data_IF_704494174512
#
_entry.id   IF_704494174512
#
_cell.length_a   1.000
_cell.length_b   1.000
_cell.length_c   1.000
_cell.angle_alpha   90.00
_cell.angle_beta   90.00
_cell.angle_gamma   90.00
#
_symmetry.space_group_name_H-M   'P 1'
#
loop_
_entity.id
_entity.type
_entity.pdbx_description
1 polymer ?
#
# COMPACT_ATOMS: atom_id res chain seq x y z
N UNK A 1 24.79 12.14 9.42
CA UNK A 1 24.32 11.12 9.71
C UNK A 1 23.50 11.61 10.79
N UNK A 2 22.39 11.22 10.88
CA UNK A 2 20.76 11.82 11.61
C UNK A 2 20.69 10.60 12.81
N UNK A 3 19.63 10.85 13.20
CA UNK A 3 19.12 10.03 14.53
C UNK A 3 17.81 9.99 13.97
N UNK A 4 16.93 8.87 13.03
CA UNK A 4 15.85 9.07 12.87
C UNK A 4 14.92 7.90 13.55
N UNK A 5 14.01 8.75 13.38
CA UNK A 5 12.25 7.74 14.21
C UNK A 5 11.42 7.50 13.26
N UNK A 6 11.01 6.08 12.84
CA UNK A 6 10.10 5.74 12.27
C UNK A 6 9.15 5.54 12.91
N UNK A 7 7.62 5.51 13.31
CA UNK A 7 6.72 5.62 13.38
C UNK A 7 5.76 4.93 12.68
N UNK A 8 5.47 3.97 12.68
CA UNK A 8 4.21 3.22 12.08
C UNK A 8 3.43 1.83 12.77
N UNK A 9 2.33 1.60 12.78
CA UNK A 9 1.27 1.15 13.64
C UNK A 9 1.56 -0.60 13.36
N UNK A 10 2.06 -1.10 12.97
CA UNK A 10 2.92 -2.27 12.29
C UNK A 10 4.11 -2.44 12.06
N UNK A 11 5.00 -3.52 12.42
CA UNK A 11 6.40 -3.57 12.18
C UNK A 11 7.11 -4.97 12.64
N UNK A 12 7.18 -5.76 11.10
CA UNK A 12 7.88 -6.83 11.50
C UNK A 12 7.34 -7.72 10.29
N UNK A 13 8.64 -8.51 10.27
CA UNK A 13 8.65 -9.96 9.12
C UNK A 13 7.35 -10.36 8.79
N UNK A 14 6.39 -11.32 9.36
CA UNK A 14 5.07 -11.07 9.58
C UNK A 14 4.42 -10.30 9.36
N UNK A 15 4.02 -9.28 8.97
CA UNK A 15 3.40 -7.84 8.98
C UNK A 15 3.04 -7.83 7.44
N UNK A 16 2.32 -8.14 7.40
CA UNK A 16 1.84 -7.80 5.51
C UNK A 16 0.74 -6.87 5.19
N UNK A 17 1.43 -5.79 4.43
CA UNK A 17 1.06 -4.44 4.12
C UNK A 17 1.78 -3.48 3.44
N UNK A 18 0.77 -2.78 2.31
CA UNK A 18 1.90 -1.98 1.62
C UNK A 18 2.32 -0.77 2.40
N UNK A 19 1.88 -0.08 3.20
CA UNK A 19 2.68 0.90 4.00
C UNK A 19 3.76 0.33 4.63
N UNK A 20 3.09 -0.48 5.75
CA UNK A 20 4.43 -1.43 6.42
C UNK A 20 5.79 -1.98 5.56
N UNK A 21 5.45 -2.64 4.27
CA UNK A 21 6.74 -3.13 3.64
C UNK A 21 7.50 -1.79 3.01
N UNK A 22 6.33 -0.47 2.61
CA UNK A 22 7.35 0.58 2.48
C UNK A 22 8.49 0.96 4.01
N UNK A 23 7.36 1.38 5.02
CA UNK A 23 8.34 1.58 6.05
C UNK A 23 9.54 0.64 6.08
N UNK A 24 9.51 -0.76 5.95
CA UNK A 24 10.36 -1.40 6.33
C UNK A 24 11.60 -0.91 5.26
N UNK A 25 11.42 -0.85 4.06
CA UNK A 25 12.12 -0.59 3.00
C UNK A 25 12.83 1.10 3.62
N UNK A 26 12.03 1.55 3.50
CA UNK A 26 12.64 3.08 4.39
C UNK A 26 13.92 2.71 5.60
N UNK A 27 13.51 1.95 6.14
CA UNK A 27 14.42 1.97 7.70
C UNK A 27 15.58 1.03 7.30
N UNK A 28 15.61 0.12 6.34
CA UNK A 28 16.82 -0.65 5.65
C UNK A 28 17.55 0.66 5.20
N UNK A 29 17.14 1.35 3.94
CA UNK A 29 17.88 1.95 3.49
C UNK A 29 18.49 3.40 3.91
N UNK A 30 17.37 3.54 5.15
CA UNK A 30 18.20 5.06 6.01
C UNK A 30 19.15 4.16 6.78
N UNK A 31 19.01 2.84 7.10
CA UNK A 31 19.90 2.47 8.15
C UNK A 31 21.27 2.61 7.65
N UNK A 32 21.35 2.81 6.38
CA UNK A 32 22.79 2.74 5.45
C UNK A 32 23.63 3.67 5.81
N UNK A 33 23.15 5.19 5.96
CA UNK A 33 23.65 6.29 5.94
C UNK A 33 23.25 7.02 7.52
N UNK A 34 22.09 6.43 8.64
CA UNK A 34 21.63 6.74 9.16
C UNK A 34 21.59 6.07 10.60
N UNK A 35 21.48 6.40 11.74
CA UNK A 35 20.89 5.94 12.94
C UNK A 35 19.39 6.07 13.12
N UNK A 36 18.76 4.31 12.76
CA UNK A 36 17.51 4.40 12.63
C UNK A 36 17.06 3.81 13.40
N UNK A 37 15.65 4.02 14.57
CA UNK A 37 15.02 3.48 15.29
C UNK A 37 13.12 3.37 14.69
N UNK A 38 13.20 2.46 15.06
CA UNK A 38 11.30 2.20 14.50
C UNK A 38 10.13 1.88 16.04
N UNK A 39 8.89 3.30 15.78
CA UNK A 39 8.49 3.04 17.22
C UNK A 39 7.30 2.33 16.51
N UNK A 40 6.85 1.25 17.35
CA UNK A 40 5.54 0.59 16.57
C UNK A 40 5.05 -0.17 17.42
N UNK A 41 3.98 -1.05 17.65
CA UNK A 41 2.88 -1.66 18.42
C UNK A 41 3.34 -3.19 18.24
N UNK A 42 3.10 -3.44 19.71
CA UNK A 42 2.98 -5.30 19.47
C UNK A 42 2.32 -6.45 18.78
N UNK A 43 1.24 -5.71 17.97
CA UNK A 43 0.30 -5.88 17.21
C UNK A 43 1.23 -6.19 15.38
N UNK A 44 0.48 -7.69 14.52
CA UNK A 44 0.82 -7.87 13.56
C UNK A 44 -0.24 -8.25 13.06
N UNK A 45 -1.43 -7.59 13.39
CA UNK A 45 -3.20 -7.74 12.25
C UNK A 45 -3.67 -6.47 12.83
N UNK A 46 -4.00 -5.95 11.85
CA UNK A 46 -4.75 -4.34 11.70
C UNK A 46 -6.67 -4.89 12.05
N UNK A 47 -6.92 -6.27 12.45
CA UNK A 47 -8.18 -5.93 11.75
C UNK A 47 -8.22 -6.08 13.81
N UNK A 48 -7.73 -6.69 14.23
CA UNK A 48 -8.00 -7.21 16.00
C UNK A 48 -7.32 -6.32 16.46
N UNK A 49 -5.99 -5.47 16.13
CA UNK A 49 -4.78 -5.44 17.17
C UNK A 49 -4.48 -5.96 18.14
N UNK A 50 -4.91 -7.42 17.96
CA UNK A 50 -4.14 -8.56 18.78
C UNK A 50 -2.52 -8.03 19.28
N UNK A 51 -1.97 -8.54 20.51
CA UNK A 51 -0.55 -8.68 20.52
C UNK A 51 0.10 -9.75 19.65
N UNK A 52 0.67 -9.33 19.00
CA UNK A 52 1.48 -11.03 18.73
C UNK A 52 3.39 -10.87 19.10
N UNK A 53 3.95 -9.63 18.67
CA UNK A 53 5.57 -9.37 19.28
C UNK A 53 5.27 -9.36 20.68
N UNK A 54 5.85 -9.61 21.30
CA UNK A 54 6.19 -9.23 22.78
C UNK A 54 6.63 -7.44 23.04
N UNK A 55 6.12 -6.79 24.23
CA UNK A 55 6.80 -5.05 24.06
C UNK A 55 8.05 -5.54 24.62
N UNK A 56 8.90 -3.92 24.43
CA UNK A 56 10.13 -3.93 24.86
C UNK A 56 10.55 -3.40 23.25
N UNK A 57 12.06 -3.85 23.58
CA UNK A 57 12.92 -3.31 22.44
C UNK A 57 13.91 -4.39 22.15
N UNK A 58 13.59 -4.85 20.19
CA UNK A 58 14.97 -5.49 19.40
C UNK A 58 14.73 -5.01 18.53
N UNK A 59 15.62 -5.46 18.16
CA UNK A 59 16.63 -5.36 17.05
C UNK A 59 15.86 -6.53 15.66
N UNK A 60 15.97 -5.88 14.45
CA UNK A 60 15.12 -6.49 13.09
C UNK A 60 15.75 -5.54 12.12
N UNK A 61 16.65 -6.66 11.04
CA UNK A 61 17.30 -6.53 10.07
C UNK A 61 18.64 -5.13 10.40
N UNK A 62 19.00 -5.02 11.47
CA UNK A 62 19.80 -3.71 11.85
C UNK A 62 19.27 -2.62 12.52
N UNK A 63 17.92 -2.84 12.37
CA UNK A 63 16.91 -1.39 12.92
C UNK A 63 16.68 -1.59 14.16
N UNK A 64 17.09 -0.89 15.41
CA UNK A 64 16.62 -1.06 16.66
C UNK A 64 14.71 -0.88 16.81
N UNK A 65 13.83 -1.97 17.08
CA UNK A 65 12.61 -1.57 17.56
C UNK A 65 11.98 -1.47 18.61
N UNK A 66 10.99 -0.19 18.89
CA UNK A 66 10.44 -0.33 20.23
C UNK A 66 9.06 -0.25 19.92
N UNK A 67 8.60 -1.68 20.37
CA UNK A 67 7.25 -2.30 20.10
C UNK A 67 6.32 -1.79 21.47
N UNK A 68 5.53 -1.24 21.46
CA UNK A 68 4.87 -0.79 22.16
C UNK A 68 3.71 -1.73 22.62
N UNK A 69 2.77 -1.92 23.81
CA UNK A 69 1.24 -2.63 23.53
C UNK A 69 0.54 -2.16 23.80
N UNK A 70 -0.32 -2.26 22.82
CA UNK A 70 -1.85 -2.07 21.93
C UNK A 70 -2.86 -2.02 23.45
N UNK A 71 -3.22 -0.83 24.05
CA UNK A 71 -3.93 -0.96 25.77
C UNK A 71 -5.29 -1.57 24.98
N UNK A 72 -5.86 -1.30 23.97
CA UNK A 72 -6.89 -2.14 23.62
C UNK A 72 -7.02 -2.59 22.48
N UNK A 73 -7.54 -3.87 21.96
CA UNK A 73 -7.72 -4.22 20.96
C UNK A 73 -8.78 -3.28 19.95
N UNK A 74 -9.32 -3.79 18.83
CA UNK A 74 -10.02 -3.18 18.34
C UNK A 74 -12.20 -3.61 18.77
N UNK A 75 -12.65 -2.62 18.80
CA UNK A 75 -13.92 -2.93 19.19
C UNK A 75 -14.79 -4.08 18.16
N UNK A 76 -15.03 -4.65 18.76
CA UNK A 76 -15.79 -6.00 17.82
C UNK A 76 -17.38 -4.53 17.18
N UNK A 77 -17.98 -3.76 17.77
CA UNK A 77 -19.02 -2.91 17.20
C UNK A 77 -18.30 -2.02 16.21
N UNK A 78 -17.19 -1.56 16.13
CA UNK A 78 -16.35 -0.66 14.87
C UNK A 78 -16.93 -0.55 13.92
N UNK A 79 -17.24 -1.86 13.06
CA UNK A 79 -17.87 -1.33 11.64
C UNK A 79 -19.13 -0.59 11.49
N UNK A 80 -19.78 -0.87 12.55
CA UNK A 80 -20.95 -0.02 13.16
C UNK A 80 -20.88 1.28 13.52
N UNK A 81 -19.87 1.88 14.42
CA UNK A 81 -19.52 2.85 14.61
C UNK A 81 -19.22 3.82 13.57
N UNK A 82 -18.59 3.27 13.11
CA UNK A 82 -17.74 3.54 11.65
C UNK A 82 -18.97 4.42 10.95
N UNK A 83 -19.46 2.79 10.52
CA UNK A 83 -21.18 3.41 9.64
C UNK A 83 -21.64 4.75 10.32
N UNK A 84 -21.76 4.63 11.15
CA UNK A 84 -22.66 6.07 12.05
C UNK A 84 -21.76 7.37 11.85
N UNK A 85 -20.43 7.19 12.07
CA UNK A 85 -19.94 8.30 11.94
C UNK A 85 -19.27 8.98 10.67
N UNK A 86 -19.19 7.85 9.49
CA UNK A 86 -18.94 8.39 8.45
C UNK A 86 -20.22 8.67 7.46
N UNK A 87 -21.51 8.20 8.00
CA UNK A 87 -22.90 8.62 7.54
C UNK A 87 -23.43 10.32 7.44
N UNK A 88 -22.33 11.24 8.57
CA UNK A 88 -22.64 12.69 8.68
C UNK A 88 -23.79 12.98 9.72
N UNK A 89 -24.10 11.72 10.38
CA UNK A 89 -25.37 11.86 11.41
C UNK A 89 -24.67 11.79 12.73
N UNK A 90 -23.02 12.33 13.47
CA UNK A 90 -22.31 12.62 14.34
C UNK A 90 -21.94 13.86 15.21
N UNK A 91 -21.80 13.53 16.26
CA UNK A 91 -21.20 15.20 17.18
C UNK A 91 -19.63 15.12 16.75
N UNK A 92 -18.88 15.89 17.13
CA UNK A 92 -17.44 16.08 17.08
C UNK A 92 -16.49 15.08 17.76
N UNK A 93 -16.96 14.83 19.11
CA UNK A 93 -16.96 13.53 19.80
C UNK A 93 -16.84 12.44 19.71
N UNK A 94 -17.67 11.88 18.71
CA UNK A 94 -18.05 10.65 17.85
C UNK A 94 -16.18 10.48 17.00
N UNK A 95 -16.04 11.62 16.61
CA UNK A 95 -14.83 11.88 15.29
C UNK A 95 -13.61 11.28 16.21
N UNK A 96 -13.41 12.14 17.39
CA UNK A 96 -12.34 12.03 18.24
C UNK A 96 -12.54 10.44 18.52
N UNK A 97 -13.66 9.25 19.15
CA UNK A 97 -13.46 8.25 19.35
C UNK A 97 -13.36 7.27 18.15
N UNK A 98 -13.97 7.47 17.39
CA UNK A 98 -13.46 6.91 15.69
C UNK A 98 -12.17 6.55 15.77
N UNK A 99 -11.30 8.03 15.85
CA UNK A 99 -10.05 7.72 15.83
C UNK A 99 -9.21 6.69 17.23
N UNK A 100 -9.83 6.66 18.07
CA UNK A 100 -9.67 5.80 19.15
C UNK A 100 -9.57 4.32 18.98
N UNK A 101 -11.10 3.91 18.37
CA UNK A 101 -11.54 3.12 18.21
C UNK A 101 -10.84 2.22 16.97
N UNK A 102 -10.57 3.20 15.97
CA UNK A 102 -9.72 2.79 14.84
C UNK A 102 -8.33 2.43 15.30
N UNK A 103 -7.72 3.06 16.17
CA UNK A 103 -6.70 2.32 16.55
C UNK A 103 -4.91 2.24 15.70
N UNK A 104 -4.29 1.61 16.39
CA UNK A 104 -4.42 0.71 17.53
C UNK A 104 -4.04 1.87 18.65
N UNK A 105 -4.96 1.59 19.66
CA UNK A 105 -4.60 2.85 20.74
C UNK A 105 -3.39 2.40 21.44
N UNK A 106 -2.44 2.90 21.39
CA UNK A 106 -1.20 3.02 21.96
C UNK A 106 -0.59 3.94 23.10
N UNK A 107 -0.59 4.08 23.95
CA UNK A 107 -0.68 5.38 25.23
C UNK A 107 0.46 5.40 25.16
N UNK A 108 1.29 4.16 25.10
CA UNK A 108 3.09 4.32 26.05
C UNK A 108 3.68 5.05 24.58
N UNK A 109 3.44 4.19 23.51
CA UNK A 109 4.18 5.06 22.20
C UNK A 109 4.00 6.73 22.19
N UNK A 110 3.27 7.03 22.71
CA UNK A 110 2.89 8.64 22.54
C UNK A 110 3.39 9.54 23.84
N UNK A 111 3.55 8.01 25.22
CA UNK A 111 4.65 8.96 25.96
C UNK A 111 6.03 8.94 25.71
N UNK A 112 6.29 7.88 24.89
CA UNK A 112 7.40 7.95 24.17
C UNK A 112 7.77 8.62 23.76
N UNK A 113 7.29 9.24 22.81
CA UNK A 113 7.11 10.12 21.79
C UNK A 113 7.58 11.44 22.33
N UNK A 114 6.47 11.93 23.76
CA UNK A 114 6.69 13.34 24.69
C UNK A 114 7.87 13.16 24.97
N UNK A 115 8.97 12.06 26.06
CA UNK A 115 9.71 11.88 26.41
C UNK A 115 11.23 12.32 25.42
N UNK A 116 10.82 11.35 24.58
CA UNK A 116 12.05 11.32 23.54
C UNK A 116 11.70 11.46 21.84
N UNK A 117 11.45 11.99 21.83
CA UNK A 117 10.78 12.57 20.56
C UNK A 117 11.17 13.08 19.64
N UNK A 118 11.88 14.44 21.08
CA UNK A 118 13.23 15.60 20.38
C UNK A 118 14.38 14.96 20.73
N UNK A 119 14.88 13.32 21.03
CA UNK A 119 16.42 13.13 20.67
C UNK A 119 16.91 12.99 19.10
N UNK A 120 15.20 12.73 18.18
CA UNK A 120 15.49 12.40 17.40
C UNK A 120 15.83 13.90 16.14
N UNK A 121 16.96 13.81 15.14
CA UNK A 121 16.80 14.99 14.29
C UNK A 121 15.23 15.09 12.96
N UNK A 122 14.73 13.77 12.85
CA UNK A 122 13.53 13.43 12.16
C UNK A 122 12.93 12.17 12.78
N UNK A 123 11.63 12.46 12.92
CA UNK A 123 10.51 11.70 12.63
C UNK A 123 9.68 11.15 11.84
N UNK A 124 9.51 10.13 11.23
CA UNK A 124 8.76 9.64 9.66
C UNK A 124 7.66 8.91 10.19
N UNK A 125 6.85 9.77 10.68
CA UNK A 125 4.94 8.81 10.26
C UNK A 125 4.76 8.82 9.37
N UNK A 126 3.55 7.21 9.64
CA UNK A 126 3.04 6.10 8.67
C UNK A 126 1.86 5.95 8.67
N UNK A 127 1.01 6.27 7.39
CA UNK A 127 -0.50 6.08 7.51
C UNK A 127 -1.57 6.96 8.61
N UNK A 128 -1.66 8.12 7.80
CA UNK A 128 -2.51 9.42 8.65
C UNK A 128 -3.84 8.48 9.72
N UNK A 129 -4.19 7.98 8.92
CA UNK A 129 -5.40 6.92 9.20
C UNK A 129 -5.35 6.28 11.34
N UNK A 130 -4.61 6.05 11.26
CA UNK A 130 -4.03 5.71 12.45
C UNK A 130 -3.49 6.10 13.52
N UNK A 131 -3.69 5.80 15.24
CA UNK A 131 -3.38 6.68 15.95
C UNK A 131 -2.36 7.14 16.44
N UNK A 132 -1.62 6.55 16.26
CA UNK A 132 -0.49 6.27 16.88
C UNK A 132 0.79 7.65 15.46
N UNK A 133 0.19 7.71 14.20
CA UNK A 133 0.42 9.00 13.61
C UNK A 133 -0.42 10.36 13.93
N UNK A 134 -1.88 9.99 13.75
CA UNK A 134 -2.73 11.25 14.22
C UNK A 134 -2.54 11.55 15.52
N UNK A 135 -2.22 11.26 16.89
CA UNK A 135 -1.64 12.14 18.03
C UNK A 135 -0.15 11.98 17.85
N UNK A 136 0.51 11.11 17.62
CA UNK A 136 2.15 11.71 17.55
C UNK A 136 2.49 12.32 16.99
N UNK A 137 2.58 12.47 15.45
CA UNK A 137 2.83 13.68 15.26
C UNK A 137 2.74 15.35 15.71
N UNK A 138 1.63 15.42 16.28
CA UNK A 138 1.45 16.78 17.05
C UNK A 138 2.27 17.10 18.41
N UNK A 139 2.83 15.80 18.81
CA UNK A 139 4.16 15.68 19.62
C UNK A 139 5.09 16.40 19.63
N UNK A 140 5.55 16.27 18.47
CA UNK A 140 6.86 16.25 17.14
C UNK A 140 6.87 16.99 16.30
N UNK A 141 5.98 18.50 15.78
CA UNK A 141 5.48 18.28 14.36
C UNK A 141 6.78 19.54 13.87
N UNK A 142 7.54 20.00 14.46
CA UNK A 142 8.94 20.84 13.82
C UNK A 142 9.88 20.34 13.31
N UNK A 143 9.63 18.49 13.72
CA UNK A 143 10.72 17.63 12.83
C UNK A 143 10.18 16.01 12.54
N UNK A 144 8.82 16.52 12.07
CA UNK A 144 7.91 15.55 11.29
C UNK A 144 7.94 15.47 9.98
N UNK A 145 7.94 14.35 9.55
CA UNK A 145 7.55 14.00 7.87
C UNK A 145 6.37 13.09 8.05
N UNK A 146 5.56 13.20 7.40
CA UNK A 146 3.96 12.46 6.94
C UNK A 146 4.17 11.72 5.44
N UNK A 147 4.38 10.60 5.90
CA UNK A 147 4.26 9.46 4.92
C UNK A 147 2.82 9.17 4.97
N UNK A 148 1.73 9.92 4.11
CA UNK A 148 -0.04 9.89 4.55
C UNK A 148 -0.56 8.98 4.00
N UNK A 149 0.27 8.20 2.87
CA UNK A 149 -0.76 7.06 2.19
C UNK A 149 -1.84 7.29 1.82
N UNK A 150 -2.45 8.49 1.80
CA UNK A 150 -4.43 9.14 1.72
C UNK A 150 -4.45 8.41 0.58
N UNK A 151 -5.92 7.99 0.30
CA UNK A 151 -6.98 7.91 -0.55
C UNK A 151 -7.98 8.77 -0.21
N UNK A 152 -8.70 9.27 -1.08
CA UNK A 152 -9.89 9.59 -1.50
C UNK A 152 -11.30 9.16 -0.68
N UNK A 153 -10.85 8.78 0.26
CA UNK A 153 -12.45 7.93 1.03
C UNK A 153 -12.99 9.19 2.54
N UNK A 154 -13.63 8.63 3.00
CA UNK A 154 -14.67 9.49 3.80
C UNK A 154 -14.05 9.52 5.65
N UNK A 155 -13.24 9.33 5.98
CA UNK A 155 -12.26 9.02 7.26
C UNK A 155 -11.38 10.56 6.63
N UNK A 156 -10.98 10.47 5.26
CA UNK A 156 -10.04 11.62 5.45
C UNK A 156 -10.59 13.11 5.52
N UNK A 157 -11.76 13.55 5.64
CA UNK A 157 -12.57 14.45 5.69
C UNK A 157 -13.22 14.75 7.50
N UNK A 158 -12.58 13.69 8.57
CA UNK A 158 -12.48 13.83 9.72
C UNK A 158 -11.91 14.85 10.23
N UNK A 159 -12.54 16.06 11.38
CA UNK A 159 -11.78 17.04 11.83
C UNK A 159 -10.35 16.83 12.77
N UNK A 160 -10.19 15.53 13.45
CA UNK A 160 -8.82 15.24 13.46
C UNK A 160 -7.74 15.63 12.71
N UNK A 161 -7.91 15.07 11.54
CA UNK A 161 -7.24 14.67 10.31
C UNK A 161 -7.20 16.24 9.87
N UNK A 162 -7.76 17.54 10.27
CA UNK A 162 -7.58 18.70 9.75
C UNK A 162 -6.76 19.47 10.17
N UNK A 163 -6.30 19.54 11.27
CA UNK A 163 -4.88 19.78 12.27
C UNK A 163 -3.81 19.15 11.88
N UNK A 164 -3.64 17.66 11.79
CA UNK A 164 -2.74 16.83 11.47
C UNK A 164 -1.87 16.85 10.09
N UNK A 165 -3.00 17.48 8.87
CA UNK A 165 -2.30 17.75 8.10
C UNK A 165 -1.41 19.23 7.23
N UNK A 166 -1.97 20.21 8.70
CA UNK A 166 -1.13 21.63 8.64
C UNK A 166 -0.04 20.88 9.59
N UNK A 167 0.50 20.43 10.25
CA UNK A 167 1.49 19.88 11.45
C UNK A 167 2.73 19.63 10.60
N UNK A 168 2.90 18.64 9.63
CA UNK A 168 3.78 18.04 9.00
C UNK A 168 5.29 19.23 8.81
N UNK A 169 6.81 18.85 8.98
CA UNK A 169 7.27 19.97 8.47
C UNK A 169 7.73 20.04 6.83
N UNK A 170 7.35 18.45 7.04
CA UNK A 170 7.50 18.08 5.31
C UNK A 170 6.50 16.56 4.98
N UNK A 171 6.11 16.59 3.89
CA UNK A 171 5.46 14.90 3.59
C UNK A 171 5.88 14.45 2.39
N UNK A 172 5.89 13.01 2.13
CA UNK A 172 6.67 11.92 1.59
C UNK A 172 5.57 11.65 1.00
N UNK A 173 4.95 12.22 -0.35
CA UNK A 173 4.29 11.29 -1.19
C UNK A 173 4.61 10.05 -2.02
N UNK A 174 3.52 8.91 -1.98
CA UNK A 174 4.18 8.01 -2.89
C UNK A 174 3.60 8.40 -4.38
N UNK A 175 2.52 8.76 -4.59
CA UNK A 175 2.28 9.47 -5.81
C UNK A 175 2.14 10.67 -6.05
N UNK A 176 1.73 10.81 -7.46
CA UNK A 176 1.88 12.53 -7.37
C UNK A 176 -0.04 12.52 -7.18
N UNK A 177 -0.82 11.84 -7.57
CA UNK A 177 -2.16 11.86 -7.55
C UNK A 177 -2.60 11.49 -5.62
N UNK A 178 -1.59 11.21 -4.77
CA UNK A 178 -2.14 11.63 -3.29
C UNK A 178 -1.53 12.93 -3.11
N UNK A 179 -0.13 13.60 -3.34
CA UNK A 179 0.31 14.57 -3.28
C UNK A 179 -1.31 15.68 -3.90
N UNK A 180 -1.86 15.25 -5.15
CA UNK A 180 -2.76 16.17 -5.25
C UNK A 180 -4.10 15.94 -4.49
N UNK A 181 -4.21 15.04 -3.94
CA UNK A 181 -5.65 14.83 -3.33
C UNK A 181 -5.48 15.31 -2.13
N UNK A 182 -4.09 15.34 -1.20
CA UNK A 182 -4.12 16.23 -0.39
C UNK A 182 -3.73 17.53 0.05
N UNK A 183 -3.22 18.07 -0.81
CA UNK A 183 -3.16 19.30 -1.30
C UNK A 183 -4.47 20.12 -1.55
N UNK A 184 -5.44 19.25 -2.85
CA UNK A 184 -6.73 19.94 -2.70
C UNK A 184 -7.64 20.06 -1.55
N UNK A 185 -7.45 18.90 -0.59
CA UNK A 185 -8.40 18.36 0.68
C UNK A 185 -7.89 19.40 2.08
N UNK A 186 -6.74 19.95 1.76
CA UNK A 186 -6.08 20.37 2.72
C UNK A 186 -5.71 21.78 2.53
N UNK A 187 -5.35 22.38 1.33
CA UNK A 187 -4.98 23.65 1.19
C UNK A 187 -3.76 23.81 1.74
N UNK A 188 -2.37 23.07 1.44
CA UNK A 188 -1.21 22.81 2.53
C UNK A 188 -0.12 22.83 1.41
N UNK A 189 -0.66 23.19 0.29
CA UNK A 189 0.31 23.01 -0.88
C UNK A 189 1.91 24.33 -0.22
N UNK A 190 2.10 24.82 0.29
CA UNK A 190 3.27 25.55 1.14
C UNK A 190 4.15 24.65 2.27
N UNK A 191 3.62 23.43 2.35
CA UNK A 191 4.61 22.37 3.39
C UNK A 191 5.41 21.64 2.24
N UNK A 192 6.81 21.68 2.42
CA UNK A 192 7.85 21.23 1.77
C UNK A 192 7.10 19.92 1.55
N UNK A 193 7.69 19.23 0.32
CA UNK A 193 7.59 17.66 0.10
C UNK A 193 8.33 17.01 -1.10
N UNK A 194 8.59 15.60 -0.55
CA UNK A 194 9.38 14.60 -1.56
C UNK A 194 8.47 13.97 -2.49
N UNK A 195 8.76 13.86 -3.08
CA UNK A 195 7.67 12.42 -4.09
C UNK A 195 8.81 11.17 -4.03
N UNK A 196 8.49 10.07 -2.98
CA UNK A 196 9.07 9.23 -2.70
C UNK A 196 8.91 8.11 -3.51
N UNK A 197 7.79 7.74 -3.68
CA UNK A 197 7.67 6.55 -4.70
C UNK A 197 7.91 5.20 -3.90
N UNK A 198 8.86 4.14 -4.81
CA UNK A 198 9.11 3.10 -4.10
C UNK A 198 10.62 2.94 -4.80
N UNK A 199 11.66 1.83 -4.39
CA UNK A 199 12.52 1.20 -4.68
C UNK A 199 12.33 0.00 -4.76
N UNK A 200 12.67 -0.71 -5.94
CA UNK A 200 12.44 -2.28 -6.04
C UNK A 200 14.04 -3.07 -6.05
N UNK A 201 14.20 -3.99 -5.93
CA UNK A 201 14.67 -5.13 -6.03
C UNK A 201 14.80 -5.82 -7.60
N UNK A 202 15.75 -6.14 -8.39
CA UNK A 202 15.34 -6.71 -9.74
C UNK A 202 14.92 -7.92 -9.15
N UNK A 203 14.02 -8.12 -9.97
CA UNK A 203 13.51 -9.57 -9.65
C UNK A 203 14.48 -10.87 -9.64
N UNK A 204 14.77 -11.57 -8.59
CA UNK A 204 15.07 -12.91 -8.67
C UNK A 204 15.63 -14.22 -9.70
N UNK A 205 16.33 -15.24 -10.01
CA UNK A 205 15.40 -15.89 -10.78
C UNK A 205 14.56 -16.46 -10.16
N UNK A 206 13.47 -17.02 -11.49
CA UNK A 206 12.29 -17.47 -11.50
C UNK A 206 12.13 -18.39 -12.58
N UNK A 207 11.53 -19.18 -12.27
CA UNK A 207 10.66 -20.25 -13.48
C UNK A 207 9.79 -20.30 -13.76
N UNK A 208 9.19 -19.82 -15.15
CA UNK A 208 7.85 -19.79 -15.22
C UNK A 208 7.36 -20.82 -15.79
N UNK A 209 7.48 -21.43 -16.69
CA UNK A 209 7.64 -23.17 -16.92
C UNK A 209 6.79 -24.01 -15.79
N UNK A 210 8.15 -23.93 -14.55
CA UNK A 210 7.91 -24.80 -13.03
C UNK A 210 6.94 -23.96 -12.23
N UNK A 211 6.77 -22.92 -12.58
CA UNK A 211 4.87 -22.14 -12.07
C UNK A 211 3.96 -22.81 -12.60
N UNK A 212 3.85 -22.48 -14.28
CA UNK A 212 2.81 -23.02 -14.58
C UNK A 212 3.06 -24.64 -14.54
N UNK A 213 3.58 -25.43 -14.58
CA UNK A 213 3.44 -27.10 -14.28
C UNK A 213 3.37 -27.48 -12.91
N UNK A 214 3.49 -26.57 -11.81
CA UNK A 214 3.59 -26.81 -10.45
C UNK A 214 1.66 -26.60 -10.11
N UNK A 215 1.13 -25.32 -11.02
CA UNK A 215 -0.38 -25.08 -10.40
C UNK A 215 -1.18 -25.70 -12.14
N UNK A 216 -0.57 -26.28 -12.31
CA UNK A 216 -1.86 -26.85 -14.22
C UNK A 216 -1.97 -25.35 -14.34
N UNK A 217 -1.38 -24.71 -15.30
CA UNK A 217 -2.06 -23.17 -16.11
C UNK A 217 -1.31 -23.05 -17.29
N UNK A 218 -2.63 -23.73 -18.29
CA UNK A 218 -2.15 -24.26 -19.60
C UNK A 218 -2.80 -22.54 -20.24
N UNK A 219 -2.47 -22.59 -21.43
CA UNK A 219 -2.90 -20.82 -22.18
C UNK A 219 -2.61 -19.94 -21.83
N UNK A 220 -3.57 -19.19 -21.98
CA UNK A 220 -3.47 -17.81 -21.85
C UNK A 220 -3.81 -17.42 -20.09
N UNK A 221 -3.03 -16.72 -19.28
CA UNK A 221 -3.15 -16.53 -18.19
C UNK A 221 -3.25 -14.71 -17.37
N UNK A 222 -4.54 -14.90 -17.00
CA UNK A 222 -4.68 -13.46 -16.45
C UNK A 222 -4.63 -13.88 -14.88
N UNK A 223 -3.74 -12.76 -14.12
CA UNK A 223 -3.90 -12.59 -12.98
C UNK A 223 -4.02 -11.83 -12.16
N UNK A 224 -5.02 -12.21 -10.73
CA UNK A 224 -4.46 -10.97 -9.72
C UNK A 224 -3.93 -11.78 -8.86
N UNK A 225 -2.84 -10.56 -8.16
CA UNK A 225 -1.99 -11.13 -7.17
C UNK A 225 -2.35 -9.61 -5.87
N UNK A 226 -2.70 -10.22 -4.58
CA UNK A 226 -2.94 -9.60 -3.40
C UNK A 226 -3.88 -10.20 -2.87
N UNK A 227 -4.58 -9.85 -1.51
CA UNK A 227 -5.79 -10.32 -0.76
C UNK A 227 -6.92 -10.64 -1.60
N UNK A 228 -7.24 -11.46 -1.50
CA UNK A 228 -8.43 -11.42 -2.48
C UNK A 228 -9.98 -11.55 -1.51
N UNK A 229 -10.51 -10.23 -1.69
CA UNK A 229 -11.84 -9.86 -0.82
C UNK A 229 -12.50 -8.72 -1.61
N UNK A 230 -13.81 -8.50 -0.97
CA UNK A 230 -14.28 -7.53 -1.92
C UNK A 230 -13.75 -5.70 -1.60
N UNK A 231 -13.16 -5.58 -0.33
CA UNK A 231 -12.56 -4.27 -0.17
C UNK A 231 -11.29 -3.97 -1.34
N UNK A 232 -10.77 -5.30 -1.73
CA UNK A 232 -9.36 -5.11 -3.02
C UNK A 232 -11.03 -5.33 -4.08
N UNK A 233 -11.73 -4.74 -4.55
CA UNK A 233 -12.80 -5.64 -6.03
C UNK A 233 -12.77 -6.45 -5.92
N UNK A 234 -12.29 -7.87 -5.83
CA UNK A 234 -12.32 -9.50 -6.19
C UNK A 234 -13.61 -9.70 -6.93
N UNK A 235 -14.88 -9.62 -6.09
CA UNK A 235 -16.19 -9.42 -6.56
C UNK A 235 -16.57 -8.94 -7.37
N UNK A 236 -16.17 -7.69 -7.66
CA UNK A 236 -16.51 -7.12 -9.28
C UNK A 236 -15.70 -7.58 -10.30
N UNK A 237 -13.83 -7.94 -10.19
CA UNK A 237 -13.74 -8.82 -10.90
C UNK A 237 -14.24 -10.06 -11.48
N UNK A 238 -14.47 -10.93 -10.76
CA UNK A 238 -15.36 -12.11 -10.43
C UNK A 238 -16.62 -11.73 -11.38
N UNK A 239 -17.26 -11.01 -10.98
CA UNK A 239 -18.52 -10.73 -11.90
C UNK A 239 -18.28 -9.71 -13.25
N UNK A 240 -16.86 -8.90 -13.74
CA UNK A 240 -16.49 -8.67 -14.91
C UNK A 240 -15.68 -9.98 -16.09
N UNK A 241 -15.17 -10.67 -15.06
CA UNK A 241 -14.89 -12.05 -15.67
C UNK A 241 -16.12 -12.97 -16.26
N UNK A 242 -17.11 -13.00 -15.24
CA UNK A 242 -18.14 -13.93 -15.95
C UNK A 242 -18.87 -13.22 -16.99
N UNK A 243 -19.04 -11.62 -17.05
CA UNK A 243 -19.50 -11.05 -18.38
C UNK A 243 -18.74 -11.15 -18.91
N UNK A 244 -17.58 -10.86 -19.23
CA UNK A 244 -16.66 -11.29 -20.70
C UNK A 244 -16.56 -12.59 -21.07
N UNK A 245 -16.24 -13.95 -20.03
CA UNK A 245 -16.24 -15.27 -20.43
C UNK A 245 -17.83 -15.50 -21.07
N UNK A 246 -18.69 -14.90 -20.82
CA UNK A 246 -20.56 -15.22 -21.23
C UNK A 246 -20.44 -14.72 -23.23
N UNK A 247 -19.04 -14.09 -23.56
CA UNK A 247 -19.29 -13.45 -24.71
C UNK A 247 -18.69 -14.19 -25.89
N UNK A 248 -19.17 -14.52 -27.26
CA UNK A 248 -18.94 -15.09 -28.28
C UNK A 248 -17.29 -15.44 -28.80
N UNK A 249 -16.72 -14.33 -28.62
CA UNK A 249 -15.47 -14.09 -28.83
C UNK A 249 -14.69 -14.19 -27.89
N UNK A 250 -14.72 -14.00 -26.65
CA UNK A 250 -14.17 -14.34 -25.24
C UNK A 250 -12.90 -15.03 -25.65
N UNK A 251 -11.82 -14.82 -25.06
CA UNK A 251 -9.91 -15.58 -24.99
C UNK A 251 -10.30 -16.73 -24.21
N UNK A 252 -9.54 -17.98 -24.70
CA UNK A 252 -9.77 -18.99 -23.72
C UNK A 252 -8.65 -18.53 -22.59
N UNK A 253 -9.02 -17.37 -22.05
CA UNK A 253 -7.87 -17.33 -20.63
C UNK A 253 -8.55 -17.88 -19.69
N UNK A 254 -7.71 -18.27 -18.40
CA UNK A 254 -7.90 -18.48 -17.06
C UNK A 254 -7.63 -17.09 -16.15
N UNK A 255 -8.55 -17.04 -15.15
CA UNK A 255 -7.80 -16.10 -14.28
C UNK A 255 -7.73 -16.51 -12.89
N UNK A 256 -6.41 -16.03 -12.46
CA UNK A 256 -5.67 -17.14 -11.37
C UNK A 256 -5.77 -15.71 -10.36
N UNK A 257 -6.32 -16.16 -9.16
CA UNK A 257 -6.13 -15.31 -7.92
C UNK A 257 -5.06 -15.57 -7.12
N UNK A 258 -4.24 -15.37 -6.78
CA UNK A 258 -2.91 -15.79 -6.11
C UNK A 258 -3.35 -14.75 -4.62
N UNK A 259 -3.31 -14.79 -3.59
CA UNK A 259 -3.18 -13.89 -1.90
C UNK A 259 -4.32 -15.13 -1.03
N UNK A 260 -4.16 -13.96 0.20
CA UNK A 260 -4.71 -14.99 1.05
C UNK A 260 -6.25 -14.26 0.74
N UNK A 261 -6.78 -15.53 0.91
CA UNK A 261 -8.54 -15.41 0.52
C UNK A 261 -9.16 -15.16 1.75
N UNK A 262 -10.04 -14.23 1.43
CA UNK A 262 -11.17 -13.49 2.47
C UNK A 262 -12.59 -13.18 2.09
N UNK A 263 -12.79 -13.78 0.75
CA UNK A 263 -14.02 -14.07 0.55
C UNK A 263 -14.02 -15.17 -0.55
N UNK A 264 -15.27 -15.92 -0.57
CA UNK A 264 -15.51 -17.26 -1.35
C UNK A 264 -15.03 -16.49 -2.97
N UNK A 265 -14.39 -17.74 -3.51
CA UNK A 265 -14.24 -17.96 -5.03
C UNK A 265 -15.22 -18.33 -5.44
N UNK A 266 -15.66 -18.56 -6.72
CA UNK A 266 -16.43 -19.27 -7.32
C UNK A 266 -16.03 -20.71 -8.07
N UNK A 267 -16.10 -22.00 -7.98
CA UNK A 267 -15.54 -23.29 -8.33
C UNK A 267 -15.85 -22.99 -10.07
N UNK A 268 -15.07 -23.25 -10.79
CA UNK A 268 -14.89 -22.89 -12.39
C UNK A 268 -13.81 -23.53 -12.80
N UNK A 269 -13.53 -23.69 -14.16
CA UNK A 269 -12.77 -24.37 -14.69
C UNK A 269 -12.07 -23.11 -15.16
N UNK A 270 -12.56 -22.04 -15.45
CA UNK A 270 -11.75 -20.91 -16.02
C UNK A 270 -11.29 -19.83 -15.16
N UNK A 271 -11.54 -20.09 -13.64
CA UNK A 271 -10.98 -19.97 -12.35
C UNK A 271 -10.62 -20.22 -11.19
N UNK A 272 -8.88 -20.33 -11.34
CA UNK A 272 -7.75 -20.68 -9.96
C UNK A 272 -7.88 -19.73 -8.92
N UNK A 273 -7.72 -20.50 -7.78
CA UNK A 273 -7.63 -19.79 -6.67
C UNK A 273 -5.99 -20.61 -5.68
N UNK A 274 -5.08 -20.01 -5.65
CA UNK A 274 -3.93 -20.57 -5.72
C UNK A 274 -3.67 -20.37 -3.93
N UNK A 275 -4.61 -19.32 -3.40
CA UNK A 275 -4.14 -19.10 -1.97
C UNK A 275 -3.04 -18.12 -1.97
N UNK A 276 -2.48 -17.87 -1.07
CA UNK A 276 -0.95 -17.59 -0.37
C UNK A 276 0.08 -18.33 -1.32
N UNK A 277 0.78 -17.44 -2.86
CA UNK A 277 1.95 -18.24 -2.67
C UNK A 277 3.01 -17.61 -2.48
N UNK A 278 4.50 -18.37 -2.24
CA UNK A 278 5.67 -18.35 -1.73
C UNK A 278 6.13 -17.12 -2.65
N UNK A 279 6.55 -16.16 -1.44
CA UNK A 279 7.61 -14.97 -2.36
C UNK A 279 8.46 -15.26 -3.03
N UNK A 280 8.98 -16.43 -3.57
CA UNK A 280 9.77 -16.86 -4.26
C UNK A 280 9.26 -17.23 -5.59
N UNK A 281 8.05 -17.41 -5.86
CA UNK A 281 6.98 -17.91 -6.89
C UNK A 281 6.33 -16.58 -7.61
N UNK A 282 6.06 -15.62 -6.93
CA UNK A 282 5.80 -14.16 -6.93
C UNK A 282 6.22 -13.91 -8.16
N UNK A 283 7.39 -13.83 -8.86
CA UNK A 283 7.75 -13.09 -10.18
C UNK A 283 7.86 -13.98 -11.38
N UNK A 284 7.54 -15.54 -10.96
CA UNK A 284 7.41 -16.51 -11.70
C UNK A 284 5.47 -16.53 -12.01
N UNK A 285 5.55 -16.16 -11.16
CA UNK A 285 3.61 -15.69 -11.76
C UNK A 285 3.00 -14.58 -12.18
N UNK A 286 3.76 -13.48 -12.03
CA UNK A 286 3.64 -12.33 -12.67
C UNK A 286 4.15 -12.77 -14.23
N UNK A 287 5.36 -12.96 -14.27
CA UNK A 287 5.99 -13.21 -15.51
C UNK A 287 5.53 -14.30 -16.62
N UNK A 288 4.41 -15.15 -15.72
CA UNK A 288 3.56 -16.13 -16.90
C UNK A 288 2.23 -15.57 -17.48
N UNK A 289 2.16 -14.56 -16.73
CA UNK A 289 0.77 -13.84 -16.90
C UNK A 289 0.62 -13.16 -18.16
N UNK A 290 -0.87 -13.28 -19.19
CA UNK A 290 -0.32 -12.46 -19.84
C UNK A 290 -0.96 -10.90 -20.03
N UNK A 291 -1.76 -10.79 -18.76
CA UNK A 291 -1.63 -9.65 -17.92
C UNK A 291 -1.73 -9.88 -16.50
N UNK A 292 -2.06 -8.51 -15.69
CA UNK A 292 -1.91 -8.45 -14.19
C UNK A 292 -3.02 -7.32 -14.31
N UNK A 293 -4.32 -8.11 -13.56
CA UNK A 293 -5.34 -7.34 -13.21
C UNK A 293 -5.48 -6.58 -11.53
N UNK A 294 -5.70 -5.37 -11.75
CA UNK A 294 -6.21 -4.44 -10.36
C UNK A 294 -7.60 -4.09 -10.59
N UNK A 295 -7.77 -4.31 -9.44
CA UNK A 295 -9.58 -3.95 -9.60
C UNK A 295 -9.71 -3.18 -8.27
N UNK A 296 -9.05 -2.82 -7.39
CA UNK A 296 -9.33 -1.89 -6.32
C UNK A 296 -9.34 -0.25 -6.67
N UNK A 297 -10.78 0.19 -5.95
CA UNK A 297 -10.72 1.28 -5.97
C UNK A 297 -9.49 2.53 -5.40
N UNK A 298 -9.11 1.67 -4.00
CA UNK A 298 -7.98 2.44 -3.56
C UNK A 298 -6.50 1.74 -3.51
N UNK A 299 -5.53 2.37 -3.93
CA UNK A 299 -4.24 2.01 -3.91
C UNK A 299 -3.73 3.13 -3.45
N UNK A 300 -2.95 2.89 -2.60
CA UNK A 300 -1.52 4.51 -2.36
C UNK A 300 0.02 4.20 -3.33
N UNK A 301 -0.10 3.02 -3.69
CA UNK A 301 0.78 3.17 -4.97
C UNK A 301 0.87 1.97 -5.52
N UNK A 302 0.23 0.64 -5.27
CA UNK A 302 0.07 -0.59 -6.52
C UNK A 302 1.43 -0.86 -6.64
N UNK A 303 1.89 -1.94 -5.38
CA UNK A 303 3.59 -2.08 -5.33
C UNK A 303 3.57 -3.24 -6.56
N UNK A 304 2.26 -4.57 -6.27
CA UNK A 304 2.51 -5.31 -7.64
C UNK A 304 2.07 -4.65 -8.94
N UNK A 305 1.80 -3.84 -9.25
CA UNK A 305 1.66 -3.56 -9.99
C UNK A 305 3.24 -2.90 -11.02
N UNK A 306 4.18 -2.47 -10.01
CA UNK A 306 5.84 -1.80 -10.52
C UNK A 306 6.52 -3.31 -10.56
N UNK A 307 6.00 -4.05 -9.56
CA UNK A 307 6.36 -5.79 -9.82
C UNK A 307 5.72 -6.43 -11.09
N UNK A 308 5.08 -6.03 -11.52
CA UNK A 308 4.40 -6.84 -12.78
C UNK A 308 5.45 -6.26 -14.20
N UNK A 309 5.76 -4.58 -13.89
CA UNK A 309 6.41 -4.06 -15.04
C UNK A 309 7.84 -4.34 -14.84
N UNK A 310 8.73 -4.87 -13.63
CA UNK A 310 10.12 -4.88 -14.16
C UNK A 310 10.10 -6.63 -14.67
N UNK A 311 8.90 -7.64 -14.65
CA UNK A 311 9.10 -8.63 -15.66
C UNK A 311 8.35 -8.47 -16.89
N UNK A 312 7.93 -7.42 -17.49
CA UNK A 312 7.28 -6.77 -18.42
C UNK A 312 5.78 -7.61 -18.29
N UNK A 313 5.13 -7.40 -17.70
CA UNK A 313 3.32 -8.37 -17.82
C UNK A 313 2.95 -6.94 -17.86
N UNK A 314 1.74 -6.69 -18.87
CA UNK A 314 1.01 -5.39 -18.77
C UNK A 314 -0.18 -5.53 -17.36
N UNK A 315 -0.30 -4.27 -17.21
CA UNK A 315 -1.71 -4.00 -16.29
C UNK A 315 -2.80 -3.69 -17.16
N UNK A 316 -3.78 -4.29 -16.78
CA UNK A 316 -5.52 -3.83 -16.49
C UNK A 316 -5.72 -3.40 -15.30
N UNK A 317 -6.18 -1.95 -14.95
CA UNK A 317 -6.52 -1.30 -13.88
C UNK A 317 -7.99 -0.31 -13.98
N UNK A 318 -8.69 -0.21 -12.95
CA UNK A 318 -9.38 0.40 -12.71
C UNK A 318 -9.33 2.17 -13.23
N UNK A 319 -10.49 2.63 -13.68
CA UNK A 319 -10.21 4.00 -14.37
C UNK A 319 -10.51 4.79 -13.15
N UNK A 320 -11.44 4.76 -12.17
CA UNK A 320 -11.52 5.44 -10.98
C UNK A 320 -10.61 5.12 -10.23
N UNK A 321 -9.56 4.59 -10.00
CA UNK A 321 -8.34 4.78 -9.55
C UNK A 321 -7.26 6.09 -9.77
N UNK A 322 -7.38 6.67 -9.62
CA UNK A 322 -6.64 7.88 -9.74
C UNK A 322 -5.05 7.60 -9.57
N UNK A 323 -4.46 6.70 -8.77
CA UNK A 323 -3.27 6.07 -8.28
C UNK A 323 -2.77 5.49 -9.41
N UNK A 324 -3.63 3.82 -9.72
CA UNK A 324 -3.05 3.14 -10.60
C UNK A 324 -3.36 3.56 -12.50
N UNK A 325 -3.82 4.11 -12.46
CA UNK A 325 -5.21 4.83 -13.71
C UNK A 325 -3.43 5.65 -14.01
N UNK A 326 -3.40 6.95 -13.10
CA UNK A 326 -2.14 8.06 -13.32
C UNK A 326 -0.93 7.18 -13.58
N UNK A 327 -0.37 6.44 -13.26
CA UNK A 327 0.81 5.57 -13.12
C UNK A 327 0.77 4.95 -14.71
N UNK A 328 -0.17 4.08 -14.96
CA UNK A 328 -0.33 3.47 -16.39
C UNK A 328 -0.45 4.25 -17.64
N UNK A 329 -0.81 5.89 -17.05
CA UNK A 329 -1.28 6.96 -18.42
C UNK A 329 0.41 7.64 -18.08
N UNK A 330 1.49 7.54 -16.83
CA UNK A 330 2.60 7.72 -17.48
C UNK A 330 3.68 6.77 -17.84
N UNK A 331 3.26 5.98 -17.81
CA UNK A 331 3.80 4.45 -17.70
C UNK A 331 4.28 4.04 -19.17
N UNK A 332 2.65 4.07 -19.47
CA UNK A 332 2.32 3.53 -20.96
C UNK A 332 2.23 2.24 -21.03
N UNK A 333 2.54 1.25 -19.42
CA UNK A 333 2.31 0.15 -19.30
C UNK A 333 1.48 -0.55 -19.48
N UNK A 334 0.13 -0.12 -19.62
CA UNK A 334 -1.21 -1.01 -19.06
C UNK A 334 -2.27 -0.29 -19.87
N UNK A 335 -3.38 -0.92 -19.55
CA UNK A 335 -4.91 -0.47 -19.94
C UNK A 335 -5.50 0.05 -18.78
N UNK A 336 -6.91 1.00 -19.46
CA UNK A 336 -7.65 1.27 -17.90
C UNK A 336 -8.99 0.64 -18.34
N UNK A 337 -10.01 0.37 -17.64
CA UNK A 337 -11.04 0.03 -17.47
C UNK A 337 -12.00 0.82 -16.64
N UNK A 338 -13.57 0.35 -17.10
CA UNK A 338 -14.48 1.67 -16.28
C UNK A 338 -15.39 0.81 -15.53
N UNK A 339 -16.09 0.15 -15.92
CA UNK A 339 -16.60 -0.98 -15.35
C UNK A 339 -17.12 -2.54 -16.08
N UNK A 340 -17.54 -4.01 -15.98
CA UNK A 340 -17.84 -4.44 -16.48
C UNK A 340 -17.80 -4.97 -17.98
N UNK A 341 -18.73 -4.20 -18.59
CA UNK A 341 -18.65 -3.60 -19.75
C UNK A 341 -17.24 -3.79 -20.48
N UNK A 342 -17.00 -2.83 -20.26
CA UNK A 342 -15.49 -1.66 -20.65
C UNK A 342 -14.31 -2.79 -20.31
N UNK A 343 -14.11 -3.97 -19.49
CA UNK A 343 -13.43 -4.86 -18.69
C UNK A 343 -12.48 -5.73 -19.94
N UNK A 344 -13.79 -6.92 -20.85
CA UNK A 344 -13.18 -7.60 -21.70
C UNK A 344 -12.78 -6.84 -22.66
N UNK A 345 -12.70 -5.58 -23.70
CA UNK A 345 -12.10 -4.82 -24.32
C UNK A 345 -10.86 -4.00 -23.91
N UNK A 346 -10.39 -4.17 -22.51
CA UNK A 346 -9.24 -3.48 -21.91
C UNK A 346 -8.59 -4.91 -21.57
N UNK A 347 -8.78 -5.95 -21.44
CA UNK A 347 -8.22 -7.05 -21.07
C UNK A 347 -7.41 -7.22 -22.58
N UNK A 348 -8.53 -7.88 -23.29
CA UNK A 348 -8.32 -8.27 -25.03
C UNK A 348 -7.31 -7.10 -25.68
N UNK A 349 -7.40 -5.56 -25.52
CA UNK A 349 -6.18 -4.59 -25.91
C UNK A 349 -4.78 -4.93 -25.10
N UNK A 350 -4.99 -5.34 -23.58
CA UNK A 350 -3.53 -5.51 -22.79
C UNK A 350 -2.97 -6.85 -23.55
N UNK A 351 -3.58 -7.80 -23.38
CA UNK A 351 -3.14 -9.58 -24.49
C UNK A 351 -2.60 -8.90 -25.63
N UNK A 352 -2.77 -8.28 -26.33
CA UNK A 352 -2.87 -8.53 -27.94
C UNK A 352 -1.32 -7.78 -28.10
N UNK A 353 -1.60 -6.10 -27.31
CA UNK A 353 -0.32 -5.28 -27.51
C UNK A 353 1.03 -5.75 -26.08
N UNK A 354 0.59 -6.97 -25.58
CA UNK A 354 1.12 -7.10 -24.27
C UNK A 354 2.92 -6.72 -24.14
N UNK A 355 3.42 -7.17 -25.56
CA UNK A 355 4.91 -6.75 -25.41
C UNK A 355 5.63 -4.93 -25.58
N UNK A 356 4.26 -4.49 -25.95
CA UNK A 356 5.05 -3.02 -26.29
C UNK A 356 4.61 -2.36 -24.85
N UNK A 357 3.06 -2.56 -24.47
CA UNK A 357 3.10 -2.28 -22.91
C UNK A 357 3.92 -2.57 -21.76
N UNK A 358 3.89 -3.95 -21.82
CA UNK A 358 5.41 -4.91 -21.01
C UNK A 358 6.71 -3.85 -21.18
N UNK A 359 6.95 -3.55 -22.16
CA UNK A 359 8.37 -3.05 -22.42
C UNK A 359 8.26 -1.44 -22.10
N UNK A 360 7.10 -0.89 -21.64
CA UNK A 360 7.04 0.35 -22.07
C UNK A 360 7.01 0.65 -20.29
N UNK A 361 6.38 -0.31 -19.23
CA UNK A 361 6.34 -0.42 -18.25
C UNK A 361 7.61 -0.66 -17.47
N UNK A 362 8.33 -1.20 -18.17
CA UNK A 362 9.83 -1.61 -17.77
C UNK A 362 10.57 -0.48 -17.82
N UNK A 363 10.42 0.13 -18.65
CA UNK A 363 10.90 0.95 -18.87
C UNK A 363 10.93 1.97 -18.00
N UNK A 364 9.88 2.38 -17.57
CA UNK A 364 9.26 3.13 -16.32
C UNK A 364 9.87 3.27 -14.97
N UNK A 365 9.63 1.79 -14.62
CA UNK A 365 10.15 1.04 -13.49
C UNK A 365 11.58 1.18 -13.34
N UNK A 366 12.17 0.87 -14.16
CA UNK A 366 13.95 1.10 -14.24
C UNK A 366 14.35 2.20 -13.82
N UNK A 367 13.52 3.62 -14.39
CA UNK A 367 14.01 4.63 -14.22
C UNK A 367 13.60 5.56 -12.92
N UNK A 368 12.21 5.14 -12.49
CA UNK A 368 11.55 5.69 -11.56
C UNK A 368 11.77 5.07 -9.67
N UNK A 369 12.33 3.77 -10.11
CA UNK A 369 12.31 3.01 -8.86
C UNK A 369 13.35 2.12 -8.97
N UNK A 370 14.58 2.72 -9.48
CA UNK A 370 15.89 2.29 -8.88
C UNK A 370 16.37 2.63 -7.70
N UNK A 371 17.15 2.50 -7.06
CA UNK A 371 17.31 2.16 -5.45
C UNK A 371 18.38 3.58 -5.56
N UNK A 372 19.19 3.94 -6.71
CA UNK A 372 19.13 5.41 -6.43
C UNK A 372 18.96 6.69 -6.81
N UNK A 373 17.76 6.20 -7.34
CA UNK A 373 16.63 7.42 -7.40
C UNK A 373 15.77 7.11 -6.40
N UNK A 374 15.45 6.21 -5.33
CA UNK A 374 14.88 6.35 -4.37
C UNK A 374 15.52 6.65 -2.81
N UNK A 375 16.63 6.33 -3.08
CA UNK A 375 17.70 6.85 -1.46
C UNK A 375 18.03 8.44 -2.32
N UNK A 376 18.24 9.15 -3.21
CA UNK A 376 17.89 10.63 -3.23
C UNK A 376 17.18 10.73 -2.26
N UNK A 377 15.69 10.63 -3.14
CA UNK A 377 14.89 11.02 -2.83
C UNK A 377 14.40 10.93 -1.18
N UNK A 378 14.78 9.67 -0.46
CA UNK A 378 14.44 9.61 1.16
C UNK A 378 15.88 10.97 1.71
N UNK A 379 16.82 10.70 1.48
CA UNK A 379 17.91 11.63 1.46
C UNK A 379 17.29 13.48 1.33
N UNK A 380 16.32 13.65 0.77
CA UNK A 380 15.81 14.94 0.78
C UNK A 380 14.73 15.03 1.30
N UNK A 381 13.94 14.16 1.65
CA UNK A 381 12.78 14.22 2.73
C UNK A 381 14.01 14.47 4.26
N UNK A 382 14.40 13.35 4.28
CA UNK A 382 15.13 13.55 5.79
C UNK A 382 15.79 14.76 5.92
N UNK A 383 16.61 15.71 4.92
CA UNK A 383 17.02 17.13 4.93
C UNK A 383 15.83 18.38 5.31
N UNK A 384 14.57 18.04 4.54
CA UNK A 384 13.56 19.02 4.91
C UNK A 384 12.38 18.73 5.98
N UNK A 385 13.45 18.03 7.00
CA UNK A 385 12.51 17.28 8.24
C UNK A 385 13.33 17.67 8.94
N UNK A 386 14.76 17.50 9.30
CA UNK A 386 15.45 17.47 10.09
C UNK A 386 15.95 19.55 9.95
N UNK A 387 16.14 20.62 8.93
CA UNK A 387 15.90 21.59 8.83
C UNK A 387 15.41 22.47 9.21
#
# INVERSE_FOLDING_TARGET
>A
MSDILIVVQRYGDEVVGGSEGHARVVASRLARSHRVEVATTTAADYWTWAPFYPAGTSELGGVRVHRFAVAEGRDPEFKAFESKVLSGDHALADEEEWLRKQGPHCPALLDFLHWQGTDYDAVLFYTYIYEPTARGLPIVPERSALISTAHDEAPLRLAPYRALFQLPRAFGFLTPEERGLVHRTFRNEHIPHEMLGLGLDAPGAYDVAAFRAAHGLDGELVLYLGQVSEGKGCDELLAAWTEYRSRPNARPATLVLAGTLRMAVPDRADVVALGRIPDAEKYAALAAADALVLPSRFESLGIVLLEAWQVGTPVVVRADNPVTAGQVARSGGGVTYRDAASFGAALDRAIATRKALGAAGREWVERESSWEAFDARLEQLVALTAS
#
